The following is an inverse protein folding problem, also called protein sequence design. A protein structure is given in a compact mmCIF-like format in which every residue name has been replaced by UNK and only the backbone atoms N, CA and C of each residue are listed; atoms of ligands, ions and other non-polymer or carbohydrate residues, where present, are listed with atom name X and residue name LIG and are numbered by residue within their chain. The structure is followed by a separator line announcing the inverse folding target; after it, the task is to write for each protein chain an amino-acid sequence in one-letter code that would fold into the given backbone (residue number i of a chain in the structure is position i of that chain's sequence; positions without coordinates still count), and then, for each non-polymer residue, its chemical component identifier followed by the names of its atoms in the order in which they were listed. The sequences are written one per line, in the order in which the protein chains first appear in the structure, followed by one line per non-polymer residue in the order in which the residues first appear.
data_IF_718191429355
#
_entry.id   IF_718191429355
#
_cell.length_a   1.000
_cell.length_b   1.000
_cell.length_c   1.000
_cell.angle_alpha   90.00
_cell.angle_beta   90.00
_cell.angle_gamma   90.00
#
_symmetry.space_group_name_H-M   'P 1'
#
loop_
_entity.id
_entity.type
_entity.pdbx_description
1 polymer ?
#
# COMPACT_ATOMS: atom_id res chain seq x y z
N UNK A 1 10.61 -7.02 4.05
CA UNK A 1 10.54 -6.16 2.62
C UNK A 1 11.43 -6.91 1.16
N UNK A 2 10.72 -7.34 0.48
CA UNK A 2 11.14 -7.87 -0.84
C UNK A 2 11.97 -6.12 -1.74
N UNK A 3 13.18 -5.68 -1.34
CA UNK A 3 14.01 -4.60 -1.74
C UNK A 3 13.87 -5.41 -3.01
N UNK A 4 13.44 -4.84 -4.24
CA UNK A 4 14.13 -5.21 -5.28
C UNK A 4 15.29 -5.79 -5.34
N UNK A 5 15.48 -6.76 -5.79
CA UNK A 5 17.05 -7.02 -5.81
C UNK A 5 17.56 -6.58 -6.96
N UNK A 6 18.14 -5.19 -6.65
CA UNK A 6 18.83 -4.40 -7.17
C UNK A 6 20.46 -4.77 -8.42
N UNK A 7 20.46 -6.23 -8.38
CA UNK A 7 21.51 -7.07 -8.96
C UNK A 7 21.23 -7.63 -9.93
N UNK A 8 19.85 -7.31 -10.02
CA UNK A 8 19.39 -8.63 -11.13
C UNK A 8 19.78 -7.86 -12.56
N UNK A 9 20.05 -8.25 -13.91
CA UNK A 9 20.76 -7.56 -14.99
C UNK A 9 19.36 -7.15 -15.70
N UNK A 10 18.04 -7.18 -15.36
CA UNK A 10 17.07 -6.39 -15.83
C UNK A 10 16.98 -5.04 -15.03
N UNK A 11 17.67 -4.53 -13.86
CA UNK A 11 17.91 -3.49 -13.64
C UNK A 11 19.09 -3.04 -14.36
N UNK A 12 20.07 -3.41 -14.65
CA UNK A 12 21.27 -3.03 -15.60
C UNK A 12 20.53 -2.02 -16.98
N UNK A 13 19.23 -2.38 -17.48
CA UNK A 13 18.73 -2.56 -19.02
C UNK A 13 17.60 -1.69 -18.87
N UNK A 14 17.04 -1.29 -17.62
CA UNK A 14 16.09 0.10 -17.28
C UNK A 14 15.77 0.40 -18.00
N UNK A 15 16.90 1.49 -18.35
CA UNK A 15 17.15 2.45 -19.44
C UNK A 15 16.64 2.36 -20.76
N UNK A 16 16.66 0.98 -21.17
CA UNK A 16 16.62 0.66 -22.03
C UNK A 16 15.35 -0.08 -22.39
N UNK A 17 14.96 -0.64 -21.82
CA UNK A 17 12.97 -0.74 -21.61
C UNK A 17 12.73 0.45 -21.72
N UNK A 18 12.41 1.57 -20.74
CA UNK A 18 11.88 2.21 -20.71
C UNK A 18 11.89 3.85 -22.77
N UNK A 19 13.12 3.39 -22.83
CA UNK A 19 13.21 4.24 -24.18
C UNK A 19 12.60 3.29 -25.51
N UNK A 20 12.82 2.10 -24.88
CA UNK A 20 11.93 1.01 -25.82
C UNK A 20 10.19 1.32 -26.81
N UNK A 21 10.38 1.03 -27.62
CA UNK A 21 8.85 1.47 -27.97
C UNK A 21 8.08 -0.11 -27.39
N UNK A 22 8.61 -0.85 -26.27
CA UNK A 22 7.42 -1.65 -25.43
C UNK A 22 6.28 -1.15 -24.93
N UNK A 23 4.72 -1.48 -25.21
CA UNK A 23 4.30 -0.90 -24.78
C UNK A 23 3.92 -1.54 -23.09
N UNK A 24 4.19 -1.16 -22.16
CA UNK A 24 3.74 -1.79 -20.48
C UNK A 24 2.39 -1.80 -19.79
N UNK A 25 2.07 -2.98 -19.80
CA UNK A 25 0.77 -3.04 -18.86
C UNK A 25 0.99 -3.93 -17.72
N UNK A 26 1.02 -3.75 -16.48
CA UNK A 26 1.40 -4.01 -14.89
C UNK A 26 0.09 -4.41 -14.15
N UNK A 27 0.00 -5.79 -13.61
CA UNK A 27 -0.73 -6.79 -13.07
C UNK A 27 -0.62 -6.75 -11.95
N UNK A 28 -1.29 -6.23 -10.85
CA UNK A 28 -0.91 -6.25 -9.36
C UNK A 28 -2.18 -6.54 -8.67
N UNK A 29 -1.99 -7.65 -7.41
CA UNK A 29 -2.92 -8.41 -6.64
C UNK A 29 -2.57 -8.08 -5.14
N UNK A 30 -3.37 -7.48 -4.77
CA UNK A 30 -3.54 -6.61 -3.11
C UNK A 30 -2.78 -7.76 -2.47
N UNK A 31 -3.41 -8.92 -2.53
CA UNK A 31 -3.05 -10.38 -1.64
C UNK A 31 -2.41 -11.40 -2.33
N UNK A 32 -1.15 -10.58 -3.11
CA UNK A 32 -0.49 -11.70 -4.03
C UNK A 32 0.89 -10.99 -3.41
N UNK A 33 2.08 -11.74 -3.27
CA UNK A 33 3.48 -11.36 -2.82
C UNK A 33 4.30 -10.28 -4.23
N UNK A 34 4.71 -8.92 -3.85
CA UNK A 34 5.26 -8.56 -4.92
C UNK A 34 3.99 -7.54 -6.11
N UNK A 35 3.42 -6.99 -5.17
CA UNK A 35 1.84 -6.21 -5.40
C UNK A 35 2.79 -5.19 -5.76
N UNK A 36 3.47 -4.74 -4.68
CA UNK A 36 4.41 -3.16 -4.52
C UNK A 36 5.03 -2.85 -5.78
N UNK A 37 5.66 -4.27 -6.11
CA UNK A 37 6.66 -3.97 -7.81
C UNK A 37 6.29 -3.76 -8.57
N UNK A 38 4.86 -3.86 -8.95
CA UNK A 38 4.03 -3.63 -10.00
C UNK A 38 4.14 -1.96 -10.15
N UNK A 39 3.95 -1.52 -8.80
CA UNK A 39 3.56 0.08 -8.80
C UNK A 39 4.94 0.57 -9.06
N UNK A 40 6.44 0.24 -8.49
CA UNK A 40 7.42 0.50 -9.06
C UNK A 40 8.16 0.78 -10.52
N UNK A 41 7.20 -0.66 -10.82
CA UNK A 41 7.67 -0.67 -12.49
C UNK A 41 6.89 0.35 -13.21
N UNK A 42 5.72 0.41 -12.66
CA UNK A 42 4.56 1.60 -13.22
C UNK A 42 5.08 2.61 -13.11
N UNK A 43 6.00 3.28 -12.07
CA UNK A 43 6.16 4.44 -11.96
C UNK A 43 7.76 5.04 -13.03
N UNK A 44 7.99 3.79 -13.25
CA UNK A 44 9.83 3.79 -14.01
C UNK A 44 9.29 3.47 -15.46
N UNK A 45 8.13 2.42 -15.98
CA UNK A 45 8.13 2.48 -17.58
C UNK A 45 7.06 3.54 -17.86
N UNK A 46 5.97 3.78 -16.94
CA UNK A 46 4.86 4.47 -17.46
C UNK A 46 3.83 2.73 -17.77
N UNK A 47 2.82 3.36 -18.94
CA UNK A 47 1.68 2.65 -19.27
C UNK A 47 0.47 2.66 -18.42
N UNK A 48 0.24 1.03 -18.10
CA UNK A 48 -1.39 0.81 -17.49
C UNK A 48 -0.81 0.30 -16.41
N UNK A 49 -1.80 0.49 -15.32
CA UNK A 49 -2.00 -0.65 -14.00
C UNK A 49 -3.31 -0.92 -13.41
N UNK A 50 -3.40 -1.97 -13.58
CA UNK A 50 -4.32 -2.71 -12.96
C UNK A 50 -4.29 -3.65 -11.35
N UNK A 51 -4.77 -2.91 -10.68
CA UNK A 51 -4.54 -3.26 -9.26
C UNK A 51 -5.80 -3.80 -8.46
N UNK A 52 -6.43 -5.31 -8.31
CA UNK A 52 -7.19 -6.50 -7.38
C UNK A 52 -7.25 -6.88 -6.79
N UNK A 53 -7.81 -7.23 -5.86
CA UNK A 53 -8.24 -7.93 -5.02
C UNK A 53 -8.10 -9.22 -4.74
N UNK A 54 -6.83 -9.57 -5.57
CA UNK A 54 -6.70 -11.16 -5.84
C UNK A 54 -5.37 -11.82 -5.17
N UNK A 55 -5.65 -13.10 -5.14
CA UNK A 55 -4.10 -13.56 -4.95
C UNK A 55 -3.72 -13.93 -5.58
N UNK A 56 -2.35 -14.92 -5.80
CA UNK A 56 -1.60 -15.11 -6.67
C UNK A 56 -2.44 -16.34 -7.95
N UNK A 57 -2.73 -15.96 -8.96
CA UNK A 57 -3.51 -16.31 -10.09
C UNK A 57 -5.28 -16.28 -10.32
N UNK A 58 -5.67 -15.54 -8.99
CA UNK A 58 -6.93 -15.82 -8.96
C UNK A 58 -7.38 -14.40 -9.99
N UNK A 59 -7.04 -13.51 -10.60
CA UNK A 59 -7.19 -12.81 -11.64
C UNK A 59 -7.63 -13.83 -12.90
N UNK A 60 -7.40 -14.82 -13.08
CA UNK A 60 -7.91 -15.72 -14.08
C UNK A 60 -8.74 -16.35 -13.45
N UNK A 61 -8.85 -16.81 -12.22
CA UNK A 61 -9.80 -17.88 -12.02
C UNK A 61 -11.14 -17.23 -11.04
N UNK A 62 -11.58 -15.92 -10.93
CA UNK A 62 -12.33 -14.95 -10.19
C UNK A 62 -11.56 -15.17 -8.30
N UNK A 63 -12.38 -14.46 -7.52
CA UNK A 63 -11.61 -14.34 -6.02
C UNK A 63 -13.44 -14.21 -5.43
N UNK A 64 -13.11 -14.53 -4.28
CA UNK A 64 -14.34 -14.08 -3.41
C UNK A 64 -15.43 -12.85 -3.19
N UNK A 65 -14.07 -11.83 -3.82
CA UNK A 65 -14.78 -10.73 -3.40
C UNK A 65 -15.84 -10.16 -4.35
N UNK A 66 -16.55 -9.51 -3.89
CA UNK A 66 -17.88 -8.71 -4.38
C UNK A 66 -17.43 -8.07 -6.06
N UNK A 67 -17.77 -8.18 -7.39
CA UNK A 67 -17.68 -7.54 -8.33
C UNK A 67 -16.27 -7.41 -8.82
N UNK A 68 -15.32 -8.54 -7.94
CA UNK A 68 -14.21 -8.87 -8.63
C UNK A 68 -13.69 -9.14 -9.76
N UNK A 69 -15.08 -9.76 -10.73
CA UNK A 69 -14.68 -10.40 -11.39
C UNK A 69 -14.07 -9.39 -12.52
N UNK A 70 -13.55 -9.79 -13.39
CA UNK A 70 -12.50 -9.27 -14.27
C UNK A 70 -13.03 -10.41 -15.69
N UNK A 71 -13.33 -9.34 -16.86
CA UNK A 71 -12.71 -9.85 -18.25
C UNK A 71 -11.51 -9.95 -18.84
N UNK A 72 -10.53 -10.70 -17.87
CA UNK A 72 -8.92 -10.19 -18.45
C UNK A 72 -8.32 -10.60 -19.75
N UNK A 73 -9.13 -11.92 -20.51
CA UNK A 73 -9.29 -12.02 -22.00
C UNK A 73 -9.81 -11.24 -22.55
N UNK A 74 -10.79 -10.21 -22.67
CA UNK A 74 -10.87 -9.26 -23.56
C UNK A 74 -10.36 -7.82 -22.83
N UNK A 75 -9.87 -7.69 -21.64
CA UNK A 75 -8.89 -6.07 -21.29
C UNK A 75 -6.87 -6.88 -21.95
N UNK A 76 -7.21 -8.11 -21.85
CA UNK A 76 -5.66 -8.46 -22.49
C UNK A 76 -5.72 -8.61 -24.30
N UNK A 77 -6.28 -8.75 -24.93
CA UNK A 77 -7.19 -8.56 -26.47
C UNK A 77 -7.03 -7.28 -27.05
N UNK A 78 -7.82 -6.26 -25.95
CA UNK A 78 -7.68 -4.94 -26.37
C UNK A 78 -6.42 -4.43 -26.15
N UNK A 79 -5.84 -4.64 -25.17
CA UNK A 79 -4.15 -4.27 -25.22
C UNK A 79 -3.36 -4.84 -26.42
N UNK A 80 -3.29 -5.61 -26.95
CA UNK A 80 -2.48 -6.44 -27.98
C UNK A 80 -3.10 -6.19 -29.30
N UNK A 81 -4.62 -6.47 -29.28
CA UNK A 81 -4.70 -5.60 -30.98
C UNK A 81 -4.41 -3.88 -30.59
N UNK A 82 -4.02 -3.12 -29.87
CA UNK A 82 -3.65 -2.28 -30.49
C UNK A 82 -2.12 -2.21 -30.69
N UNK A 83 -1.21 -2.34 -29.59
CA UNK A 83 -0.27 -2.19 -30.08
C UNK A 83 0.53 -3.25 -30.45
N UNK A 84 0.36 -4.43 -31.11
CA UNK A 84 1.06 -5.21 -31.52
C UNK A 84 0.44 -5.47 -33.35
N UNK A 85 -1.32 -5.17 -33.60
CA UNK A 85 -1.90 -5.19 -34.81
C UNK A 85 -2.04 -3.76 -35.04
N UNK A 86 -2.41 -2.85 -34.19
CA UNK A 86 -2.51 -1.27 -34.52
C UNK A 86 -3.98 -1.02 -34.56
N UNK A 87 -4.61 -1.94 -34.37
CA UNK A 87 -6.35 -2.03 -34.23
C UNK A 87 -6.50 -0.77 -33.34
N UNK A 88 -7.61 -0.09 -33.99
CA UNK A 88 -8.42 1.29 -33.42
C UNK A 88 -8.27 0.60 -31.78
N UNK A 89 -8.60 1.29 -30.59
CA UNK A 89 -9.30 0.43 -29.67
C UNK A 89 -8.67 1.95 -28.60
N UNK A 90 -9.62 2.34 -27.57
CA UNK A 90 -9.96 3.39 -26.73
C UNK A 90 -8.87 3.25 -25.46
N UNK A 91 -8.14 1.95 -25.22
CA UNK A 91 -7.15 1.93 -24.21
C UNK A 91 -6.48 2.51 -23.62
N UNK A 92 -5.74 3.17 -24.77
CA UNK A 92 -5.05 4.47 -24.89
C UNK A 92 -5.57 5.86 -24.39
N UNK A 93 -6.52 5.67 -24.22
CA UNK A 93 -7.33 7.11 -23.68
C UNK A 93 -8.26 6.58 -22.25
N UNK A 94 -7.90 5.85 -21.82
CA UNK A 94 -8.35 4.89 -20.54
C UNK A 94 -7.56 5.75 -19.49
N UNK A 95 -8.16 6.27 -18.20
CA UNK A 95 -7.14 6.49 -17.23
C UNK A 95 -6.02 5.36 -16.75
N UNK A 96 -4.56 6.21 -16.46
CA UNK A 96 -3.54 5.10 -16.58
C UNK A 96 -3.82 3.59 -15.40
N UNK A 97 -4.67 4.14 -14.21
CA UNK A 97 -4.56 3.41 -13.30
C UNK A 97 -5.73 3.02 -13.25
N UNK A 98 -5.84 1.60 -12.83
CA UNK A 98 -7.56 0.86 -12.71
C UNK A 98 -7.22 0.11 -11.39
N UNK A 99 -7.98 0.48 -9.96
CA UNK A 99 -7.58 -0.33 -8.78
C UNK A 99 -9.32 -0.74 -8.08
N UNK A 100 -8.93 -1.85 -7.44
CA UNK A 100 -10.25 -2.16 -6.60
C UNK A 100 -10.19 -1.81 -4.97
N UNK A 101 -10.77 -1.18 -4.43
CA UNK A 101 -10.98 -0.59 -3.14
C UNK A 101 -11.89 -1.73 -2.15
N UNK A 102 -11.23 -2.61 -1.63
CA UNK A 102 -12.32 -3.38 -0.47
C UNK A 102 -12.69 -2.83 0.20
N UNK A 103 -14.09 -3.68 0.31
CA UNK A 103 -15.29 -2.99 1.46
C UNK A 103 -15.86 -1.39 0.49
N UNK A 104 -15.63 -1.31 -0.59
CA UNK A 104 -16.46 -0.54 -1.18
C UNK A 104 -17.50 -0.87 -2.01
N UNK A 105 -18.84 -0.35 -2.20
CA UNK A 105 -19.93 -0.39 -2.47
C UNK A 105 -19.68 -0.94 -4.06
N UNK A 106 -19.00 0.08 -4.67
CA UNK A 106 -18.66 0.51 -6.02
C UNK A 106 -16.54 0.86 -6.04
N UNK A 107 -16.38 -0.93 -6.33
CA UNK A 107 -15.37 -0.87 -5.87
C UNK A 107 -13.96 -0.84 -6.79
N UNK A 108 -14.57 -0.27 -8.18
CA UNK A 108 -13.49 -0.46 -9.01
C UNK A 108 -13.13 1.34 -9.55
N UNK A 109 -12.08 1.27 -9.54
CA UNK A 109 -11.99 3.12 -9.45
C UNK A 109 -10.99 3.23 -11.06
N UNK A 110 -10.77 4.84 -11.19
CA UNK A 110 -9.54 4.64 -12.15
C UNK A 110 -8.96 6.03 -11.32
N UNK A 111 -7.54 6.25 -11.94
CA UNK A 111 -6.59 7.13 -11.07
C UNK A 111 -5.88 7.78 -12.79
N UNK A 112 -5.22 8.84 -12.15
CA UNK A 112 -4.23 9.25 -13.31
C UNK A 112 -2.30 8.79 -12.76
N UNK A 113 -2.73 8.72 -11.52
CA UNK A 113 -1.30 8.18 -11.16
C UNK A 113 -1.76 7.37 -9.92
N UNK A 114 -0.83 6.92 -8.81
CA UNK A 114 -0.54 5.84 -8.40
C UNK A 114 1.09 6.37 -7.87
N UNK A 115 1.35 6.69 -6.57
CA UNK A 115 0.15 6.90 -5.29
C UNK A 115 -0.77 7.86 -5.80
N UNK A 116 -2.15 8.01 -4.92
CA UNK A 116 -2.95 9.01 -5.63
C UNK A 116 -2.75 10.67 -5.50
N UNK A 117 -3.45 11.25 -6.34
CA UNK A 117 -3.46 12.59 -5.78
C UNK A 117 -3.77 13.43 -4.62
N UNK A 118 -5.24 12.63 -4.33
CA UNK A 118 -5.96 13.03 -3.28
C UNK A 118 -4.93 12.49 -1.64
N UNK A 119 -4.36 11.43 -2.02
CA UNK A 119 -3.66 10.85 -0.96
C UNK A 119 -3.05 11.82 0.19
N UNK A 120 -3.32 11.39 1.17
CA UNK A 120 -2.48 12.09 2.35
C UNK A 120 -1.86 10.88 3.48
N UNK A 121 -0.65 11.13 3.88
CA UNK A 121 0.13 10.04 4.82
C UNK A 121 0.34 11.16 6.46
N UNK A 122 -0.67 11.31 7.56
CA UNK A 122 -0.75 11.36 8.46
C UNK A 122 0.40 10.45 9.22
N UNK A 123 1.08 11.25 10.00
CA UNK A 123 1.77 10.30 10.98
C UNK A 123 1.05 10.25 12.73
N UNK A 124 0.96 9.08 13.21
CA UNK A 124 0.26 8.43 14.14
C UNK A 124 1.32 8.03 14.86
N UNK A 125 1.12 8.24 16.44
CA UNK A 125 2.47 7.71 16.82
C UNK A 125 1.43 6.93 18.11
N UNK A 126 3.02 5.68 18.19
CA UNK A 126 2.68 4.50 18.93
C UNK A 126 3.22 5.08 20.10
N UNK A 127 2.76 4.10 21.02
CA UNK A 127 2.80 4.76 22.71
C UNK A 127 2.96 3.53 23.45
N UNK A 128 3.49 3.29 24.35
CA UNK A 128 4.03 2.04 25.50
C UNK A 128 2.97 1.61 26.18
N UNK A 129 1.50 2.53 26.31
CA UNK A 129 0.33 1.79 26.28
C UNK A 129 -0.51 0.97 25.65
N UNK A 130 0.11 0.75 24.42
CA UNK A 130 -0.20 -0.13 23.06
C UNK A 130 -1.59 1.27 22.40
N UNK A 131 -1.42 2.54 22.90
CA UNK A 131 -2.02 3.70 21.88
C UNK A 131 -1.41 3.72 20.59
N UNK A 132 -2.27 3.83 19.41
CA UNK A 132 -2.36 4.69 18.20
C UNK A 132 -2.71 5.83 18.17
N UNK A 133 -2.07 7.20 18.46
CA UNK A 133 -2.58 8.36 18.43
C UNK A 133 -1.90 9.61 18.15
N UNK A 134 -2.55 10.57 17.62
CA UNK A 134 -2.27 11.86 17.06
C UNK A 134 -1.13 12.89 17.53
N UNK A 135 -1.45 12.46 19.20
CA UNK A 135 -0.14 13.30 19.54
C UNK A 135 0.79 13.18 20.29
N UNK A 136 1.85 13.84 20.60
CA UNK A 136 2.89 13.16 21.28
C UNK A 136 2.75 12.18 22.11
N UNK A 137 4.15 10.92 21.91
CA UNK A 137 3.74 9.92 22.54
C UNK A 137 4.76 10.09 24.20
N UNK A 138 4.81 9.95 24.99
CA UNK A 138 5.30 9.72 26.72
C UNK A 138 6.23 9.00 26.07
N UNK A 139 7.60 9.06 27.09
CA UNK A 139 8.54 8.43 27.12
C UNK A 139 8.39 7.12 27.61
N UNK A 140 8.96 5.57 27.09
CA UNK A 140 8.53 4.58 27.68
C UNK A 140 8.78 3.51 27.02
N UNK A 141 8.41 2.39 27.31
CA UNK A 141 9.24 0.87 26.59
C UNK A 141 8.02 -0.21 26.74
N UNK A 142 8.32 -1.44 25.62
CA UNK A 142 7.63 -2.64 25.82
C UNK A 142 8.68 -3.59 25.22
N UNK A 143 8.65 -4.33 26.39
CA UNK A 143 9.75 -5.65 26.37
C UNK A 143 8.95 -6.93 25.15
N UNK A 144 9.50 -7.57 24.67
CA UNK A 144 8.92 -8.41 23.70
C UNK A 144 9.43 -9.53 23.94
N UNK A 145 9.38 -11.21 24.63
CA UNK A 145 10.19 -12.44 23.95
C UNK A 145 9.77 -12.95 22.93
N UNK A 146 10.62 -13.17 22.04
CA UNK A 146 10.95 -13.54 20.71
C UNK A 146 9.85 -14.72 20.45
N UNK A 147 9.27 -14.99 19.91
CA UNK A 147 8.27 -16.03 19.14
C UNK A 147 8.72 -16.61 18.07
N UNK A 148 8.58 -18.23 17.95
CA UNK A 148 8.34 -19.08 16.96
C UNK A 148 7.29 -19.51 16.58
N UNK A 149 6.55 -19.43 17.39
CA UNK A 149 4.72 -20.21 17.37
C UNK A 149 3.76 -19.12 16.93
N UNK A 150 3.60 -18.31 16.12
CA UNK A 150 2.71 -17.23 15.38
C UNK A 150 2.93 -18.02 14.19
N UNK A 151 1.09 -18.05 13.52
CA UNK A 151 0.75 -18.80 12.53
C UNK A 151 -0.19 -18.05 11.06
N UNK A 152 0.32 -16.81 11.58
CA UNK A 152 0.51 -15.57 11.05
C UNK A 152 0.49 -15.83 9.07
N UNK A 153 1.67 -16.91 8.95
CA UNK A 153 1.64 -17.04 7.46
C UNK A 153 1.91 -18.53 7.59
N UNK A 154 2.00 -18.72 6.14
CA UNK A 154 1.66 -20.30 5.41
C UNK A 154 2.66 -20.21 5.31
N UNK A 155 2.61 -21.60 4.95
CA UNK A 155 4.24 -22.49 4.85
C UNK A 155 5.08 -22.31 3.61
N UNK A 156 4.82 -20.89 2.98
CA UNK A 156 5.37 -20.32 1.57
C UNK A 156 5.87 -18.88 2.07
N UNK A 157 5.88 -18.37 3.51
CA UNK A 157 5.86 -17.17 3.97
C UNK A 157 4.66 -16.25 3.63
N UNK A 158 3.80 -16.73 2.95
CA UNK A 158 2.76 -15.78 2.74
C UNK A 158 1.57 -15.50 3.72
N UNK A 159 1.41 -14.05 4.17
CA UNK A 159 0.09 -13.69 5.04
C UNK A 159 -0.82 -15.03 4.78
N UNK A 160 -1.50 -15.54 5.84
CA UNK A 160 -2.13 -16.34 5.33
C UNK A 160 -3.69 -15.71 5.00
N UNK A 161 -4.09 -15.09 4.09
CA UNK A 161 -4.84 -14.20 4.25
C UNK A 161 -6.27 -14.44 3.82
N UNK A 162 -6.67 -15.10 4.60
CA UNK A 162 -8.13 -16.03 4.85
C UNK A 162 -8.91 -14.09 5.53
N UNK A 163 -8.79 -13.02 5.04
CA UNK A 163 -9.61 -12.15 5.47
C UNK A 163 -10.16 -12.09 6.51
N UNK A 164 -11.19 -13.41 6.52
CA UNK A 164 -12.34 -13.49 7.00
C UNK A 164 -11.74 -14.55 8.82
N UNK A 165 -10.77 -14.49 8.96
CA UNK A 165 -9.58 -15.49 9.98
C UNK A 165 -9.78 -14.26 10.78
N UNK A 166 -10.15 -14.22 12.28
CA UNK A 166 -9.73 -13.70 13.04
C UNK A 166 -8.50 -13.75 14.01
N UNK A 167 -7.73 -12.66 13.97
CA UNK A 167 -6.50 -12.80 14.49
C UNK A 167 -6.12 -12.60 15.97
N UNK A 168 -6.91 -12.24 16.30
CA UNK A 168 -6.92 -12.31 18.30
C UNK A 168 -6.09 -13.32 18.77
N UNK A 169 -6.32 -14.39 18.38
CA UNK A 169 -5.66 -15.49 18.98
C UNK A 169 -3.84 -15.41 18.68
N UNK A 170 -3.82 -14.96 17.23
CA UNK A 170 -2.56 -14.57 17.32
C UNK A 170 -1.56 -13.55 17.72
N UNK A 171 -2.85 -12.41 17.84
CA UNK A 171 -2.43 -11.17 18.21
C UNK A 171 -2.00 -11.52 20.13
N UNK A 172 -2.31 -12.61 20.91
CA UNK A 172 -2.03 -12.47 22.29
C UNK A 172 -0.04 -12.53 22.01
N UNK A 173 -0.14 -13.06 21.15
CA UNK A 173 1.94 -13.27 21.14
C UNK A 173 2.41 -11.69 20.54
N UNK A 174 1.80 -11.05 20.14
CA UNK A 174 2.65 -9.76 19.37
C UNK A 174 2.29 -8.47 20.34
N UNK A 175 2.52 -7.39 20.21
CA UNK A 175 3.09 -6.56 20.58
C UNK A 175 2.08 -5.41 19.85
N UNK A 176 0.88 -5.10 20.78
CA UNK A 176 -0.16 -4.71 19.65
C UNK A 176 -0.43 -3.31 20.33
N UNK A 177 -0.61 -2.22 19.11
CA UNK A 177 -1.04 -0.84 19.22
C UNK A 177 -2.23 -0.51 18.48
N UNK A 178 -3.13 0.01 19.61
CA UNK A 178 -4.59 0.27 18.84
C UNK A 178 -5.29 1.47 19.31
N UNK A 179 -5.91 2.01 17.89
CA UNK A 179 -6.73 3.62 18.18
C UNK A 179 -7.88 3.71 18.40
N UNK A 180 -8.27 4.63 19.09
CA UNK A 180 -9.59 4.84 19.39
C UNK A 180 -10.29 4.72 18.32
N UNK A 181 -11.76 4.19 18.36
CA UNK A 181 -12.60 4.06 17.41
C UNK A 181 -13.23 5.03 16.25
N UNK A 182 -12.92 4.68 15.01
CA UNK A 182 -13.12 5.47 14.05
C UNK A 182 -14.18 6.37 13.91
N UNK A 183 -14.63 7.75 13.80
CA UNK A 183 -15.28 8.66 13.65
C UNK A 183 -16.42 8.43 12.71
N UNK A 184 -15.70 7.99 11.04
CA UNK A 184 -16.21 8.06 10.17
C UNK A 184 -15.50 7.03 9.36
N UNK A 185 -16.19 6.39 8.16
CA UNK A 185 -15.11 5.56 7.10
C UNK A 185 -14.20 6.24 6.96
N UNK A 186 -13.07 5.23 6.52
CA UNK A 186 -11.46 5.51 6.28
C UNK A 186 -10.95 4.58 5.47
N UNK A 187 -10.66 5.62 4.33
CA UNK A 187 -10.22 4.68 2.86
C UNK A 187 -8.49 5.05 3.12
N UNK A 188 -7.78 3.89 3.19
CA UNK A 188 -6.63 3.46 3.28
C UNK A 188 -6.21 2.91 1.43
N UNK A 189 -5.29 3.51 0.73
CA UNK A 189 -4.94 3.58 -0.30
C UNK A 189 -3.89 3.64 -0.96
N UNK A 190 -2.96 2.71 -0.65
CA UNK A 190 -0.91 3.12 -1.01
C UNK A 190 -0.71 2.20 0.45
N UNK A 191 0.30 2.62 0.83
CA UNK A 191 2.01 1.89 1.19
C UNK A 191 1.36 2.58 2.85
N UNK A 192 1.08 1.81 3.62
CA UNK A 192 1.35 1.81 5.40
C UNK A 192 3.09 2.00 5.13
N UNK A 193 3.56 2.80 6.44
CA UNK A 193 4.88 2.52 7.02
C UNK A 193 5.04 2.37 8.25
N UNK A 194 5.64 1.88 8.77
CA UNK A 194 6.11 1.60 10.22
C UNK A 194 7.33 2.04 10.37
N UNK A 195 7.65 3.02 11.78
CA UNK A 195 8.86 3.46 12.03
C UNK A 195 8.86 2.98 13.45
N UNK A 196 9.70 2.07 13.80
CA UNK A 196 9.78 1.05 15.05
C UNK A 196 11.09 0.94 15.59
N UNK A 197 11.29 1.58 16.95
CA UNK A 197 13.01 1.81 17.37
C UNK A 197 12.86 0.71 18.73
N UNK A 198 14.12 -0.31 18.33
CA UNK A 198 14.04 -1.37 18.90
C UNK A 198 15.49 -1.34 19.34
N UNK A 199 15.58 -2.24 20.86
CA UNK A 199 16.89 -2.73 21.23
C UNK A 199 16.89 -4.27 20.95
N UNK A 200 17.67 -4.91 20.84
CA UNK A 200 17.77 -6.63 21.36
C UNK A 200 19.24 -6.95 21.83
N UNK A 201 18.81 -7.99 22.21
CA UNK A 201 19.72 -9.15 23.06
C UNK A 201 20.54 -9.99 22.22
N UNK A 202 20.11 -10.10 20.43
CA UNK A 202 20.55 -10.80 19.71
C UNK A 202 20.75 -9.65 18.67
N UNK A 203 21.93 -9.90 17.84
CA UNK A 203 22.80 -8.78 17.07
C UNK A 203 21.41 -8.59 15.54
N UNK A 204 20.12 -9.72 15.26
CA UNK A 204 19.51 -9.76 14.16
C UNK A 204 18.27 -10.50 14.32
N UNK A 205 17.12 -10.08 13.65
CA UNK A 205 16.05 -10.62 13.39
C UNK A 205 15.11 -10.31 13.06
N UNK A 206 13.35 -10.90 12.46
CA UNK A 206 12.67 -10.51 11.32
C UNK A 206 11.28 -10.51 12.06
N UNK A 207 11.30 -8.89 11.75
CA UNK A 207 10.29 -7.52 12.30
C UNK A 207 9.44 -7.80 11.23
N UNK A 208 8.16 -7.75 12.20
CA UNK A 208 6.94 -7.97 11.22
C UNK A 208 6.49 -6.71 11.67
N UNK A 209 5.31 -6.28 10.99
CA UNK A 209 4.03 -5.41 11.33
C UNK A 209 3.27 -5.89 10.49
N UNK A 210 1.72 -5.96 10.91
CA UNK A 210 0.73 -6.28 10.72
C UNK A 210 -0.32 -5.42 10.86
N UNK A 211 -1.35 -4.74 9.84
CA UNK A 211 -2.35 -3.80 10.03
C UNK A 211 -3.40 -4.50 10.08
N UNK A 212 -4.39 -3.88 10.67
CA UNK A 212 -5.44 -5.16 11.18
C UNK A 212 -6.87 -3.67 11.54
N UNK A 213 -7.75 -4.51 11.05
CA UNK A 213 -9.24 -3.67 11.62
C UNK A 213 -9.78 -4.60 12.84
N UNK A 214 -10.18 -4.00 13.52
CA UNK A 214 -11.11 -4.46 14.63
C UNK A 214 -12.40 -4.02 14.37
N UNK A 215 -13.09 -4.88 14.23
CA UNK A 215 -14.87 -4.62 14.12
C UNK A 215 -15.53 -4.50 15.22
N UNK A 216 -16.65 -3.09 15.67
CA UNK A 216 -17.19 -3.05 16.59
C UNK A 216 -17.57 -4.09 17.44
N UNK A 217 -18.05 -5.25 17.14
CA UNK A 217 -17.58 -7.09 17.66
C UNK A 217 -16.89 -7.21 18.36
N UNK A 218 -15.37 -6.74 17.86
CA UNK A 218 -13.93 -7.00 18.65
C UNK A 218 -13.44 -8.47 17.89
N UNK A 219 -13.70 -8.75 16.80
CA UNK A 219 -13.33 -9.47 15.16
C UNK A 219 -11.78 -8.77 14.93
N UNK A 220 -10.91 -9.33 14.63
CA UNK A 220 -9.59 -8.42 14.75
C UNK A 220 -9.45 -9.44 12.85
N UNK A 221 -9.71 -8.28 11.77
CA UNK A 221 -9.12 -8.70 10.37
C UNK A 221 -7.79 -8.13 9.59
N UNK A 222 -7.06 -9.01 9.27
CA UNK A 222 -5.65 -8.82 9.13
C UNK A 222 -6.00 -7.42 7.57
N UNK A 223 -5.39 -6.16 7.08
CA UNK A 223 -5.48 -5.50 6.03
C UNK A 223 -4.48 -5.78 5.73
N UNK A 224 -2.94 -5.53 5.66
CA UNK A 224 -1.53 -5.35 5.39
C UNK A 224 -0.45 -5.96 6.12
N UNK A 225 0.41 -6.49 5.46
CA UNK A 225 1.66 -6.84 6.36
C UNK A 225 3.07 -6.18 5.92
N UNK A 226 3.83 -5.87 6.57
CA UNK A 226 5.29 -5.77 6.00
C UNK A 226 6.31 -6.42 7.19
N UNK A 227 7.42 -6.58 6.35
CA UNK A 227 8.61 -7.23 7.07
C UNK A 227 10.00 -6.34 7.06
N UNK A 228 10.63 -6.59 8.21
CA UNK A 228 12.30 -5.74 8.16
C UNK A 228 13.47 -6.86 8.81
N UNK A 229 14.03 -7.25 8.04
CA UNK A 229 15.42 -8.04 8.83
C UNK A 229 15.73 -6.85 9.43
N UNK A 230 16.30 -7.34 10.37
CA UNK A 230 17.12 -6.27 11.38
C UNK A 230 18.47 -6.08 11.19
N UNK A 231 18.98 -6.86 10.68
CA UNK A 231 20.63 -6.12 9.91
C UNK A 231 20.52 -5.64 8.78
N UNK A 232 19.23 -5.26 8.39
CA UNK A 232 19.05 -4.56 6.94
C UNK A 232 18.18 -3.21 7.56
N UNK A 233 18.40 -2.62 8.39
CA UNK A 233 17.97 -1.91 9.09
C UNK A 233 18.28 -0.14 8.81
N UNK A 234 19.61 -0.10 8.09
CA UNK A 234 19.94 1.09 7.26
C UNK A 234 19.42 1.53 6.39
N UNK A 235 18.64 3.02 6.37
CA UNK A 235 18.22 3.40 5.18
C UNK A 235 19.13 3.49 4.38
N UNK A 236 19.27 2.88 2.78
CA UNK A 236 19.62 3.31 2.18
C UNK A 236 18.94 5.03 1.36
N UNK A 237 20.24 5.47 0.52
CA UNK A 237 20.08 6.68 -0.08
C UNK A 237 20.34 6.38 -1.48
N UNK A 238 19.29 7.25 -2.11
CA UNK A 238 19.13 6.94 -3.65
C UNK A 238 19.03 5.49 -4.72
N UNK A 239 18.51 5.23 -4.66
CA UNK A 239 17.82 3.73 -5.01
C UNK A 239 17.46 4.02 -6.45
N UNK A 240 17.83 2.82 -6.98
CA UNK A 240 17.91 2.90 -8.47
C UNK A 240 16.25 2.94 -9.40
N UNK A 241 15.64 3.40 -8.12
CA UNK A 241 14.22 3.46 -8.71
C UNK A 241 13.41 4.14 -8.09
N UNK A 242 12.47 5.32 -8.34
CA UNK A 242 11.11 6.17 -7.66
C UNK A 242 10.74 4.92 -6.54
N UNK A 243 11.57 5.21 -5.07
CA UNK A 243 10.96 5.09 -4.00
C UNK A 243 9.72 5.90 -3.20
N UNK A 244 9.05 6.24 -4.13
CA UNK A 244 7.86 6.88 -3.61
C UNK A 244 8.19 7.23 -2.27
N UNK A 245 9.28 7.85 -1.80
CA UNK A 245 9.03 8.68 -0.72
C UNK A 245 9.43 7.45 0.64
N UNK A 246 9.06 5.94 0.40
CA UNK A 246 9.14 5.09 1.47
C UNK A 246 10.31 4.60 1.52
N UNK A 247 10.72 4.05 2.95
CA UNK A 247 11.79 3.44 3.32
C UNK A 247 12.70 2.43 2.33
N UNK A 248 13.65 2.90 2.08
CA UNK A 248 14.52 2.41 1.25
C UNK A 248 15.73 1.37 1.86
N UNK A 249 15.94 -0.09 1.64
CA UNK A 249 17.19 -0.26 2.37
C UNK A 249 18.26 -1.55 1.19
N UNK A 250 19.23 -0.87 0.88
CA UNK A 250 20.04 -1.46 -0.16
C UNK A 250 19.95 -3.66 0.04
N UNK A 251 19.88 -3.87 1.16
CA UNK A 251 20.30 -5.27 1.66
C UNK A 251 21.57 -5.84 1.13
N UNK A 252 22.30 -4.95 0.96
CA UNK A 252 23.57 -5.24 0.64
C UNK A 252 24.57 -5.44 2.27
N UNK A 253 25.55 -6.56 2.27
CA UNK A 253 26.12 -7.03 3.19
C UNK A 253 27.26 -5.67 3.96
N UNK A 254 27.75 -4.90 2.98
CA UNK A 254 27.86 -3.77 3.42
C UNK A 254 27.18 -2.32 4.03
N UNK A 255 26.37 -2.67 4.03
CA UNK A 255 25.16 -2.00 5.16
C UNK A 255 24.38 -2.61 5.85
N UNK A 256 24.81 -3.99 6.54
CA UNK A 256 24.14 -4.64 7.34
C UNK A 256 24.92 -4.16 8.63
N UNK A 257 23.89 -3.95 9.83
CA UNK A 257 23.54 -3.25 11.03
C UNK A 257 23.52 -4.20 12.25
N UNK A 258 24.28 -4.41 13.43
CA UNK A 258 23.76 -5.36 14.39
C UNK A 258 23.10 -4.38 15.47
N UNK A 259 22.04 -5.03 15.52
CA UNK A 259 21.10 -5.11 16.75
C UNK A 259 22.21 -4.79 17.99
N UNK A 260 21.44 -4.03 18.94
CA UNK A 260 22.56 -3.95 20.21
C UNK A 260 21.47 -3.68 21.35
N UNK A 261 21.67 -4.51 22.51
CA UNK A 261 20.65 -3.63 23.89
C UNK A 261 20.95 -2.37 24.33
N UNK A 262 22.16 -1.79 24.80
CA UNK A 262 22.50 -0.75 24.97
C UNK A 262 21.60 0.92 24.05
N UNK A 263 21.68 0.62 22.41
CA UNK A 263 21.10 1.25 21.80
C UNK A 263 20.00 1.10 20.72
N UNK A 264 18.78 1.71 20.86
CA UNK A 264 17.51 2.04 19.76
C UNK A 264 18.19 1.90 18.57
N UNK A 265 18.01 1.04 17.44
CA UNK A 265 18.15 0.95 16.02
C UNK A 265 16.77 1.11 15.53
N UNK A 266 16.52 2.11 14.65
CA UNK A 266 15.46 2.28 13.95
C UNK A 266 15.06 1.57 13.19
N UNK A 267 13.84 1.12 13.02
CA UNK A 267 13.45 -0.24 11.88
C UNK A 267 12.15 0.82 11.09
N UNK A 268 12.81 1.17 9.98
CA UNK A 268 11.50 1.36 8.73
C UNK A 268 11.15 0.84 7.76
N UNK A 269 9.82 0.10 7.69
CA UNK A 269 9.37 -0.32 6.18
C UNK A 269 8.02 -0.30 5.85
N UNK A 270 7.99 -0.24 4.84
CA UNK A 270 6.41 -0.32 4.27
C UNK A 270 6.05 -1.75 4.22
N UNK A 271 4.72 -1.16 4.73
CA UNK A 271 4.02 -2.43 4.70
C UNK A 271 3.30 -2.38 3.34
N UNK A 272 3.27 -3.99 2.74
CA UNK A 272 2.29 -4.02 1.37
C UNK A 272 1.45 -3.27 0.69
N UNK A 273 1.15 -3.02 -0.42
CA UNK A 273 0.46 -2.09 -0.99
C UNK A 273 -1.12 -2.48 -0.55
N UNK A 274 -2.08 -1.00 -0.66
CA UNK A 274 -3.91 -1.80 -0.42
C UNK A 274 -4.81 -0.65 -0.50
N UNK A 275 -5.75 -1.17 -0.95
CA UNK A 275 -6.71 -0.43 -1.25
C UNK A 275 -7.83 -0.56 -0.15
N UNK A 276 -8.61 -0.14 0.71
CA UNK A 276 -9.57 -0.52 1.85
C UNK A 276 -9.96 0.20 2.48
N UNK A 277 -11.71 0.06 2.82
CA UNK A 277 -12.34 0.97 3.78
C UNK A 277 -12.36 0.57 4.76
N UNK A 278 -12.02 1.13 5.98
CA UNK A 278 -12.01 0.34 7.10
C UNK A 278 -13.44 1.14 7.49
N UNK A 279 -13.82 0.93 8.29
CA UNK A 279 -15.39 0.95 9.03
C UNK A 279 -15.72 1.95 9.96
N UNK A 280 -16.65 3.10 9.94
CA UNK A 280 -17.21 3.99 10.99
C UNK A 280 -17.60 2.66 12.59
N UNK A 281 -16.72 3.14 13.38
CA UNK A 281 -17.18 2.13 14.94
C UNK A 281 -15.69 1.31 15.00
N UNK A 282 -15.10 1.22 13.78
CA UNK A 282 -13.77 0.00 13.59
C UNK A 282 -12.78 0.83 14.76
N UNK A 283 -11.75 -0.03 14.87
CA UNK A 283 -10.56 0.70 15.35
C UNK A 283 -9.12 0.31 14.26
N UNK A 284 -8.37 0.81 13.97
CA UNK A 284 -7.11 0.18 13.79
C UNK A 284 -6.08 -0.26 14.57
N UNK A 285 -5.51 -1.44 14.12
CA UNK A 285 -4.69 -1.93 15.22
C UNK A 285 -3.34 -2.57 13.96
N UNK A 286 -2.15 -2.66 14.72
CA UNK A 286 -0.89 -2.61 14.20
C UNK A 286 -0.55 -4.19 15.72
N UNK A 287 -0.54 -4.58 14.70
CA UNK A 287 0.46 -6.25 15.83
C UNK A 287 2.22 -6.23 15.23
N UNK A 288 2.33 -6.12 15.83
CA UNK A 288 4.37 -6.22 15.63
C UNK A 288 4.67 -7.20 16.55
N UNK A 289 6.23 -8.49 16.28
CA UNK A 289 6.64 -9.31 16.37
C UNK A 289 7.65 -9.33 15.75
N UNK A 290 8.55 -9.77 16.65
CA UNK A 290 9.98 -10.45 16.10
C UNK A 290 9.71 -12.02 16.17
N UNK A 291 10.08 -12.84 15.04
CA UNK A 291 9.87 -13.97 15.05
C UNK A 291 8.80 -14.37 13.94
N UNK A 292 8.07 -15.38 14.18
CA UNK A 292 6.84 -16.09 13.66
C UNK A 292 7.30 -17.78 12.79
N UNK A 293 6.32 -18.80 12.29
CA UNK A 293 6.40 -19.71 11.73
C UNK A 293 6.33 -19.20 10.21
N UNK A 294 7.15 -20.04 9.36
CA UNK A 294 7.24 -19.34 7.53
C UNK A 294 8.52 -18.48 7.49
N UNK A 295 8.57 -18.18 8.87
CA UNK A 295 10.45 -17.60 8.17
C UNK A 295 11.59 -18.02 8.55
N UNK A 296 12.80 -18.02 8.03
CA UNK A 296 14.20 -18.56 8.40
C UNK A 296 14.19 -17.47 9.46
N UNK A 297 14.22 -17.86 11.00
CA UNK A 297 15.07 -16.90 11.72
C UNK A 297 16.52 -17.05 11.47
N UNK A 298 17.24 -16.22 12.24
CA UNK A 298 18.98 -15.82 11.83
C UNK A 298 19.32 -17.22 12.16
N UNK A 299 20.39 -17.87 11.48
CA UNK A 299 21.03 -18.74 11.95
C UNK A 299 21.33 -18.60 13.05
N UNK A 300 22.04 -19.51 14.28
CA UNK A 300 22.41 -19.43 15.43
C UNK A 300 21.16 -18.52 16.44
N UNK A 301 20.11 -18.18 16.27
CA UNK A 301 19.37 -17.40 16.64
C UNK A 301 18.94 -18.04 18.55
N UNK A 302 19.47 -17.83 19.51
CA UNK A 302 19.18 -18.31 20.90
C UNK A 302 17.71 -17.73 20.61
N UNK A 303 16.69 -18.82 21.84
CA UNK A 303 15.12 -19.02 21.94
C UNK A 303 15.06 -18.27 22.84
N UNK A 304 15.96 -17.56 23.50
CA UNK A 304 15.20 -16.80 24.88
C UNK A 304 15.94 -15.23 24.38
N UNK A 305 15.72 -14.66 23.44
CA UNK A 305 15.97 -13.62 22.93
C UNK A 305 14.58 -12.57 23.24
N UNK A 306 15.24 -11.40 23.45
CA UNK A 306 14.44 -10.31 23.47
C UNK A 306 14.76 -9.16 23.21
N UNK A 307 13.34 -8.42 22.64
CA UNK A 307 13.30 -7.11 22.18
C UNK A 307 12.60 -6.33 22.79
N UNK A 308 13.54 -5.04 23.12
CA UNK A 308 12.94 -3.78 23.67
C UNK A 308 12.28 -2.59 22.67
N UNK A 309 10.96 -2.69 22.61
CA UNK A 309 10.56 -1.44 21.89
C UNK A 309 10.55 -0.24 22.48
N UNK A 310 10.99 0.86 21.97
CA UNK A 310 11.16 2.12 22.59
C UNK A 310 10.24 3.76 22.08
N UNK A 311 9.43 4.50 22.88
CA UNK A 311 8.38 5.57 22.44
C UNK A 311 9.02 6.56 23.27
N UNK A 312 8.38 8.01 22.21
CA UNK A 312 8.86 9.25 22.72
C UNK A 312 10.11 9.48 22.65
N UNK A 313 10.30 10.51 22.79
CA UNK A 313 11.43 11.54 22.57
C UNK A 313 11.87 11.63 21.54
N UNK A 314 13.45 10.68 21.46
CA UNK A 314 14.43 10.56 20.77
C UNK A 314 13.53 8.91 20.02
N UNK A 315 13.05 8.35 19.97
CA UNK A 315 12.03 7.21 19.60
C UNK A 315 10.94 7.54 19.06
N UNK A 316 10.56 7.92 18.61
CA UNK A 316 9.38 8.61 18.47
C UNK A 316 8.75 7.60 17.18
N UNK A 317 8.20 6.24 17.66
CA UNK A 317 7.55 5.63 16.61
C UNK A 317 6.47 5.75 16.25
N UNK A 318 5.83 5.27 14.92
CA UNK A 318 5.17 6.11 14.23
C UNK A 318 4.41 4.65 13.82
N UNK A 319 3.66 5.07 12.59
CA UNK A 319 2.61 4.51 11.79
C UNK A 319 1.85 5.85 11.01
N UNK A 320 2.28 5.28 9.81
CA UNK A 320 2.21 6.09 8.78
C UNK A 320 1.60 5.66 8.00
N UNK A 321 -0.01 6.41 7.38
CA UNK A 321 -1.21 5.77 7.05
C UNK A 321 -1.23 6.59 5.68
N UNK A 322 -1.84 5.74 4.54
CA UNK A 322 -2.57 6.20 2.92
C UNK A 322 -3.68 6.61 3.18
N UNK A 323 -3.97 7.23 3.99
CA UNK A 323 -5.48 8.13 4.12
C UNK A 323 -5.82 8.61 2.70
N UNK A 324 -6.85 8.10 1.79
CA UNK A 324 -7.51 9.38 0.85
C UNK A 324 -8.10 9.71 1.89
N UNK A 325 -8.12 11.38 1.00
CA UNK A 325 -9.57 12.17 1.77
C UNK A 325 -10.30 11.78 1.11
N UNK A 326 -12.11 12.14 1.36
CA UNK A 326 -12.56 12.05 0.65
C UNK A 326 -13.31 12.66 -0.31
N UNK A 327 -12.68 12.49 -1.56
CA UNK A 327 -12.64 13.00 -3.09
C UNK A 327 -13.46 12.26 -4.02
N UNK A 328 -14.36 12.66 -4.28
CA UNK A 328 -15.48 12.17 -4.93
C UNK A 328 -14.50 12.18 -6.41
N UNK A 329 -13.69 11.38 -7.10
CA UNK A 329 -13.01 11.84 -8.74
C UNK A 329 -13.92 10.87 -9.30
N UNK A 330 -14.66 9.90 -9.10
CA UNK A 330 -15.98 9.73 -10.48
C UNK A 330 -17.44 10.52 -10.05
N UNK A 331 -17.35 11.30 -10.98
CA UNK A 331 -19.07 11.11 -11.00
C UNK A 331 -20.00 10.94 -12.64
N UNK A 332 -21.31 10.51 -12.16
CA UNK A 332 -22.06 9.61 -12.86
C UNK A 332 -23.31 10.65 -13.36
N UNK A 333 -23.64 10.68 -14.36
CA UNK A 333 -24.90 11.01 -14.94
C UNK A 333 -24.89 11.28 -16.16
N UNK A 334 -26.17 11.34 -16.62
CA UNK A 334 -26.77 11.21 -18.22
C UNK A 334 -25.93 10.74 -18.94
N UNK A 335 -26.20 9.17 -18.72
CA UNK A 335 -25.48 8.22 -19.34
C UNK A 335 -23.60 8.43 -19.81
N UNK A 336 -23.11 9.21 -19.02
CA UNK A 336 -21.31 9.93 -18.53
C UNK A 336 -21.57 9.49 -17.47
N UNK A 337 -19.78 8.76 -17.24
CA UNK A 337 -18.75 8.97 -16.35
C UNK A 337 -17.65 9.36 -16.73
N UNK A 338 -17.26 10.51 -15.72
CA UNK A 338 -16.11 11.54 -15.42
C UNK A 338 -14.93 11.26 -14.33
N UNK A 339 -14.11 11.40 -14.54
CA UNK A 339 -12.93 10.69 -13.80
C UNK A 339 -12.16 12.54 -14.06
N UNK A 340 -12.19 13.28 -12.71
CA UNK A 340 -11.25 14.53 -12.81
C UNK A 340 -10.16 14.27 -12.00
N UNK A 341 -9.15 14.32 -12.34
CA UNK A 341 -7.59 14.54 -11.81
C UNK A 341 -6.82 16.23 -12.33
N UNK A 342 -5.79 16.17 -11.72
CA UNK A 342 -4.93 17.56 -12.18
C UNK A 342 -4.21 16.96 -13.28
N UNK A 343 -4.08 16.25 -13.61
CA UNK A 343 -3.71 16.30 -14.88
C UNK A 343 -4.56 15.66 -16.27
N UNK A 344 -5.53 15.50 -16.10
CA UNK A 344 -6.58 15.15 -17.03
C UNK A 344 -8.10 14.87 -16.62
N UNK A 345 -8.64 15.20 -17.35
CA UNK A 345 -10.73 14.77 -17.03
C UNK A 345 -10.18 13.50 -18.22
N UNK A 346 -11.09 12.57 -17.68
CA UNK A 346 -11.38 11.52 -18.62
C UNK A 346 -13.08 11.12 -18.46
N UNK A 347 -13.48 11.25 -19.39
CA UNK A 347 -14.77 10.97 -19.74
C UNK A 347 -14.93 10.01 -20.17
N UNK A 348 -16.07 8.86 -19.83
CA UNK A 348 -16.57 7.94 -20.77
C UNK A 348 -18.09 7.89 -21.06
N UNK A 349 -18.03 7.64 -22.47
CA UNK A 349 -19.57 7.74 -23.07
C UNK A 349 -20.02 6.79 -24.03
N UNK A 350 -21.09 6.27 -24.18
CA UNK A 350 -21.08 4.85 -25.45
C UNK A 350 -19.98 3.90 -25.11
N UNK A 351 -19.09 3.42 -23.96
CA UNK A 351 -18.86 2.68 -24.64
C UNK A 351 -17.32 2.67 -24.67
N UNK A 352 -16.75 4.14 -24.57
CA UNK A 352 -15.98 5.07 -25.74
C UNK A 352 -15.02 6.23 -24.48
N UNK A 353 -14.31 6.20 -24.05
CA UNK A 353 -13.11 6.96 -23.67
C UNK A 353 -12.62 8.04 -24.19
N UNK A 354 -12.67 9.07 -23.59
CA UNK A 354 -12.42 10.54 -24.33
C UNK A 354 -11.06 11.06 -23.09
N UNK A 355 -10.02 11.20 -22.96
CA UNK A 355 -9.08 12.07 -22.39
C UNK A 355 -8.88 13.69 -22.89
N UNK A 356 -8.92 14.42 -21.86
CA UNK A 356 -8.62 15.75 -21.85
C UNK A 356 -8.12 16.69 -21.05
N UNK A 357 -6.68 16.80 -21.54
CA UNK A 357 -5.52 17.51 -20.85
C UNK A 357 -6.08 19.06 -19.91
N UNK A 358 -5.55 19.05 -19.16
CA UNK A 358 -5.64 19.53 -17.70
C UNK A 358 -4.88 20.40 -18.48
N UNK A 359 -5.08 22.02 -18.62
CA UNK A 359 -4.22 23.28 -18.74
C UNK A 359 -3.78 23.89 -17.14
N UNK A 360 -5.22 23.57 -16.30
CA UNK A 360 -5.09 24.52 -15.35
C UNK A 360 -6.03 23.46 -13.98
N UNK A 361 -5.31 24.03 -12.83
CA UNK A 361 -6.53 22.95 -11.86
C UNK A 361 -6.14 24.20 -10.67
N UNK A 362 -6.94 24.63 -9.91
CA UNK A 362 -7.12 25.82 -9.24
C UNK A 362 -8.38 25.64 -8.25
N UNK A 363 -8.27 25.83 -7.04
CA UNK A 363 -9.40 26.05 -5.93
C UNK A 363 -10.30 27.20 -6.12
N UNK A 364 -11.38 27.79 -6.22
CA UNK A 364 -12.25 28.66 -6.39
C UNK A 364 -13.73 28.69 -5.01
N UNK A 365 -13.82 29.78 -4.84
CA UNK A 365 -15.27 29.07 -4.05
C UNK A 365 -16.69 28.29 -4.15
N UNK A 366 -16.50 28.18 -5.16
CA UNK A 366 -17.34 26.63 -5.52
C UNK A 366 -17.06 25.35 -5.79
N UNK A 367 -15.43 25.34 -5.65
CA UNK A 367 -14.94 24.28 -5.64
C UNK A 367 -13.66 24.18 -6.15
N UNK A 368 -13.24 23.13 -6.50
CA UNK A 368 -11.71 22.94 -7.38
C UNK A 368 -11.96 22.70 -9.04
N UNK A 369 -11.63 23.47 -9.64
CA UNK A 369 -11.49 23.66 -10.96
C UNK A 369 -10.65 22.85 -11.42
N UNK A 370 -11.15 22.08 -13.04
CA UNK A 370 -10.48 21.72 -13.94
C UNK A 370 -10.26 22.22 -15.40
N UNK A 371 -9.35 22.95 -16.19
CA UNK A 371 -9.92 23.61 -17.27
C UNK A 371 -9.08 22.87 -17.97
N UNK A 372 -9.82 22.51 -19.49
CA UNK A 372 -9.41 21.73 -20.54
C UNK A 372 -9.52 22.63 -21.50
N UNK A 373 -9.06 22.45 -22.70
CA UNK A 373 -8.95 23.50 -23.57
C UNK A 373 -10.56 23.15 -24.24
N UNK A 374 -11.28 22.10 -23.87
CA UNK A 374 -12.71 22.14 -24.96
C UNK A 374 -13.36 22.75 -23.44
N UNK A 375 -13.60 22.56 -21.92
CA UNK A 375 -14.46 22.78 -21.01
C UNK A 375 -13.89 23.05 -20.14
N UNK A 376 -14.37 23.37 -18.46
CA UNK A 376 -14.08 23.69 -17.64
C UNK A 376 -14.91 22.41 -16.34
N UNK A 377 -14.32 21.46 -15.81
CA UNK A 377 -14.94 20.28 -14.85
C UNK A 377 -14.71 21.11 -13.86
N UNK A 378 -15.75 21.17 -12.72
CA UNK A 378 -16.02 21.72 -11.19
C UNK A 378 -16.01 20.72 -10.59
N UNK A 379 -15.40 20.43 -9.58
CA UNK A 379 -15.77 19.71 -8.19
C UNK A 379 -16.30 20.37 -7.26
N UNK A 380 -17.32 20.33 -6.82
CA UNK A 380 -18.05 21.68 -5.87
C UNK A 380 -17.62 21.34 -4.53
N UNK A 381 -18.41 22.45 -3.79
CA UNK A 381 -18.05 21.89 -2.37
C UNK A 381 -18.72 21.15 -1.86
N UNK A 382 -19.67 21.25 -2.51
CA UNK A 382 -20.63 19.68 -2.04
C UNK A 382 -20.30 18.21 -2.64
N UNK A 383 -19.17 18.17 -3.55
CA UNK A 383 -18.68 16.77 -4.13
C UNK A 383 -19.63 16.62 -5.31
N UNK A 384 -20.56 17.15 -5.57
CA UNK A 384 -21.10 17.20 -7.12
C UNK A 384 -20.06 18.02 -8.58
N UNK A 385 -19.81 17.60 -9.76
CA UNK A 385 -19.01 18.11 -10.60
C UNK A 385 -20.31 18.56 -11.44
N UNK A 386 -19.87 19.46 -12.10
CA UNK A 386 -20.42 20.48 -13.07
C UNK A 386 -19.32 20.58 -14.27
N UNK A 387 -19.81 20.27 -15.39
CA UNK A 387 -19.05 20.57 -16.48
C UNK A 387 -19.88 21.63 -17.29
#
# INVERSE_FOLDING_TARGET
GYAPNMELPLWEHMDAVRHGNAAYYAYGSWFDPGCSNKIFEFKRFGGKLLLGPWRHMEVYRGCDFPQSEFDWKADHLAFFDRYLKNAPSDIDQMPPVRYYTVGDEDPWHFAADFPLDSQTNPQLRLTASGGIVDRAAEPGTITYKVRNDITVFDSMGRLNRRLEKDMNAENEKCVLFTSDPLPGDLELTGFPVAELYATSTYKDGIFMALLEEVTPDGVSRAITDGMLRGRSARLGRNPAYDALGLPYHSSMKRDDVQLSPDKPTLLAFHLETISRIVKAGSRLRLAVYCGGNGFNQPEGMPEDVTVTFHFGGSSDALLRLPVIAPNVTKFEGDGETVYAFKRAVYRHRDNCWKEYPCQQVFPAADGLHFVTKDFTAVRSTKGDLVT
#
